data_IF_548488957845
#
_entry.id   IF_548488957845
#
_cell.length_a   1.000
_cell.length_b   1.000
_cell.length_c   1.000
_cell.angle_alpha   90.00
_cell.angle_beta   90.00
_cell.angle_gamma   90.00
#
_symmetry.space_group_name_H-M   'P 1'
#
loop_
_entity.id
_entity.type
_entity.pdbx_description
1 polymer ?
#
# COMPACT_ATOMS: atom_id res chain seq x y z
N UNK A 1 4.21 9.79 -10.25
CA UNK A 1 3.42 8.30 -10.65
C UNK A 1 2.43 8.05 -9.42
N UNK A 2 1.18 7.69 -9.37
CA UNK A 2 0.26 7.05 -8.59
C UNK A 2 0.60 5.78 -8.24
N UNK A 3 0.45 4.92 -7.51
CA UNK A 3 0.05 3.67 -7.64
C UNK A 3 -0.78 2.75 -6.65
N UNK A 4 -1.99 1.88 -7.08
CA UNK A 4 -2.43 1.21 -6.22
C UNK A 4 -1.79 -0.39 -5.60
N UNK A 5 -1.98 -0.06 -4.09
CA UNK A 5 -1.73 -1.03 -3.32
C UNK A 5 -2.67 -1.51 -2.62
N UNK A 6 -2.78 -2.94 -2.07
CA UNK A 6 -3.17 -3.74 -1.68
C UNK A 6 -2.29 -3.63 -0.19
N UNK A 7 -4.22 -3.60 0.42
CA UNK A 7 -3.73 -3.49 2.08
C UNK A 7 -5.20 -4.53 2.66
N UNK A 8 -5.02 -5.71 3.32
CA UNK A 8 -5.79 -6.44 3.69
C UNK A 8 -6.62 -6.26 4.69
N UNK A 9 -5.77 -5.52 5.51
CA UNK A 9 -6.40 -5.52 7.08
C UNK A 9 -7.18 -3.56 7.26
N UNK A 10 -6.82 -3.08 6.15
CA UNK A 10 -6.97 -1.59 6.27
C UNK A 10 -6.50 -0.77 7.15
N UNK A 11 -5.01 -1.23 7.58
CA UNK A 11 -4.33 -0.62 8.68
C UNK A 11 -4.13 0.92 8.28
N UNK A 12 -3.72 1.18 7.11
CA UNK A 12 -3.16 2.15 7.06
C UNK A 12 -3.74 3.31 6.10
N UNK A 13 -3.50 4.65 7.02
CA UNK A 13 -4.42 6.01 7.20
C UNK A 13 -3.59 6.90 6.18
N UNK A 14 -4.37 7.91 6.08
CA UNK A 14 -4.36 9.00 5.14
C UNK A 14 -3.07 9.75 6.34
N UNK A 15 -1.67 9.99 5.15
CA UNK A 15 -0.80 10.94 6.09
C UNK A 15 0.38 9.96 6.44
N UNK A 16 -0.08 8.47 6.46
CA UNK A 16 1.02 7.33 6.69
C UNK A 16 1.56 7.09 5.49
N UNK A 17 4.06 6.87 5.88
CA UNK A 17 4.58 6.55 5.29
C UNK A 17 4.69 4.99 5.06
N UNK A 18 4.19 4.48 4.13
CA UNK A 18 4.27 2.73 3.92
C UNK A 18 5.37 2.53 3.09
N UNK A 19 5.56 1.48 3.15
CA UNK A 19 6.44 0.70 2.36
C UNK A 19 5.57 -0.30 1.27
N UNK A 20 5.52 -0.36 0.08
CA UNK A 20 4.68 -1.16 -0.94
C UNK A 20 5.59 -1.94 -1.64
N UNK A 21 5.43 -3.16 -1.76
CA UNK A 21 6.15 -4.04 -3.18
C UNK A 21 5.42 -4.69 -4.05
N UNK A 22 6.18 -4.79 -4.84
CA UNK A 22 5.60 -5.44 -6.49
C UNK A 22 4.73 -7.00 -6.26
N UNK A 23 3.95 -6.95 -6.42
CA UNK A 23 3.09 -8.46 -6.79
C UNK A 23 2.37 -8.60 -8.32
N UNK A 24 1.75 -9.90 -7.99
CA UNK A 24 1.17 -10.31 -8.94
C UNK A 24 0.10 -9.24 -9.50
N UNK A 25 -0.23 -9.38 -10.39
CA UNK A 25 -1.67 -8.28 -11.11
C UNK A 25 -2.71 -8.69 -9.73
N UNK A 26 -3.58 -7.59 -8.80
CA UNK A 26 -4.58 -8.15 -8.31
C UNK A 26 -5.64 -7.22 -9.41
N UNK A 27 -5.46 -6.49 -10.02
CA UNK A 27 -6.72 -5.72 -10.76
C UNK A 27 -5.95 -5.28 -12.07
N UNK A 28 -6.64 -4.33 -12.83
CA UNK A 28 -6.14 -3.93 -14.04
C UNK A 28 -5.16 -3.10 -13.80
N UNK A 29 -5.40 -2.55 -12.21
CA UNK A 29 -4.05 -1.65 -11.87
C UNK A 29 -3.46 -1.58 -10.87
N UNK A 30 -3.73 -2.42 -10.20
CA UNK A 30 -3.26 -3.15 -8.84
C UNK A 30 -2.62 -4.05 -9.08
N UNK A 31 -1.03 -3.60 -8.73
CA UNK A 31 -0.11 -4.49 -8.95
C UNK A 31 1.17 -4.40 -7.58
N UNK A 32 0.67 -3.69 -6.75
CA UNK A 32 1.08 -3.46 -5.28
C UNK A 32 0.64 -3.82 -3.94
N UNK A 33 1.45 -4.22 -2.83
CA UNK A 33 0.92 -4.91 -1.82
C UNK A 33 1.59 -3.92 -0.53
N UNK A 34 1.07 -4.03 0.31
CA UNK A 34 1.92 -3.06 1.76
C UNK A 34 2.38 -4.24 2.01
N UNK A 35 3.36 -3.43 2.53
CA UNK A 35 4.70 -4.60 3.09
C UNK A 35 4.76 -4.26 5.04
N UNK A 36 4.22 -2.92 5.28
CA UNK A 36 4.44 -2.52 6.37
C UNK A 36 4.24 -0.87 6.45
N UNK A 37 4.07 -0.47 7.82
CA UNK A 37 3.89 1.17 7.84
C UNK A 37 5.56 1.58 8.71
N UNK A 38 5.89 2.62 7.36
CA UNK A 38 7.12 2.99 8.12
C UNK A 38 6.96 4.13 9.30
N UNK A 39 6.04 4.87 9.08
CA UNK A 39 5.33 6.01 9.85
C UNK A 39 4.19 6.36 9.84
N UNK A 40 3.63 6.12 11.19
CA UNK A 40 2.64 6.69 10.99
C UNK A 40 2.09 8.02 11.15
N UNK A 41 0.98 8.75 10.71
CA UNK A 41 0.81 10.37 10.83
C UNK A 41 0.06 10.15 12.09
N UNK A 42 0.37 11.44 13.01
CA UNK A 42 0.28 11.69 14.71
C UNK A 42 -1.68 12.39 14.33
#
# INVERSE_FOLDING_TARGET
KKYMAHDLENSCRIGDKILIEEYRPLSRRKRWVVKGIIEKAL
#
